data_IF_207731685763
#
_entry.id   IF_207731685763
#
_cell.length_a   1.000
_cell.length_b   1.000
_cell.length_c   1.000
_cell.angle_alpha   90.00
_cell.angle_beta   90.00
_cell.angle_gamma   90.00
#
_symmetry.space_group_name_H-M   'P 1'
#
loop_
_entity.id
_entity.type
_entity.pdbx_description
1 polymer ?
#
# COMPACT_ATOMS: atom_id res chain seq x y z
N UNK A 1 -35.25 -15.92 5.40
CA UNK A 1 -34.01 -15.66 6.61
C UNK A 1 -33.58 -14.10 6.70
N UNK A 2 -33.71 -13.20 7.58
CA UNK A 2 -33.85 -12.10 7.66
C UNK A 2 -31.82 -12.16 7.25
N UNK A 3 -30.82 -10.98 6.14
CA UNK A 3 -29.87 -11.16 5.72
C UNK A 3 -29.44 -10.22 6.64
N UNK A 4 -28.20 -10.66 7.29
CA UNK A 4 -27.40 -10.02 8.28
C UNK A 4 -26.82 -8.56 7.65
N UNK A 5 -27.17 -7.54 8.66
CA UNK A 5 -27.03 -5.84 8.34
C UNK A 5 -25.53 -6.05 7.95
N UNK A 6 -24.61 -6.74 8.57
CA UNK A 6 -23.03 -6.55 7.45
C UNK A 6 -22.99 -7.30 6.52
N UNK A 7 -23.82 -8.42 5.65
CA UNK A 7 -24.04 -8.99 4.29
C UNK A 7 -24.61 -7.65 3.52
N UNK A 8 -25.98 -6.95 4.28
CA UNK A 8 -26.49 -6.41 3.28
C UNK A 8 -25.39 -4.87 3.02
N UNK A 9 -24.72 -4.31 4.29
CA UNK A 9 -23.97 -3.24 3.92
C UNK A 9 -22.84 -3.36 2.90
N UNK A 10 -22.35 -4.57 2.15
CA UNK A 10 -21.33 -4.96 2.09
C UNK A 10 -21.61 -4.10 0.30
N UNK A 11 -20.29 -3.37 0.31
CA UNK A 11 -20.00 -2.86 -1.15
C UNK A 11 -20.65 -1.52 -0.77
N UNK A 12 -21.43 -1.10 0.26
CA UNK A 12 -21.73 0.25 0.26
C UNK A 12 -21.27 1.14 1.37
N UNK A 13 -19.78 0.71 2.60
CA UNK A 13 -19.62 0.98 3.56
C UNK A 13 -19.15 2.51 3.22
N UNK A 14 -18.68 2.72 1.80
CA UNK A 14 -17.77 3.86 1.43
C UNK A 14 -19.30 5.18 1.26
N UNK A 15 -19.74 4.94 1.31
CA UNK A 15 -21.54 5.43 1.08
C UNK A 15 -22.18 5.72 2.50
N UNK A 16 -22.11 4.58 2.78
CA UNK A 16 -23.43 4.70 4.39
C UNK A 16 -22.62 5.59 5.64
N UNK A 17 -20.68 5.29 6.11
CA UNK A 17 -20.01 6.13 6.67
C UNK A 17 -20.46 7.48 7.15
N UNK A 18 -20.60 8.18 5.56
CA UNK A 18 -20.79 9.58 5.19
C UNK A 18 -22.39 9.91 5.64
N UNK A 19 -23.21 9.28 5.35
CA UNK A 19 -24.55 9.37 5.58
C UNK A 19 -24.67 9.26 7.42
N UNK A 20 -24.32 8.68 8.13
CA UNK A 20 -24.37 8.77 9.44
C UNK A 20 -23.05 9.36 10.22
N UNK A 21 -22.77 10.04 9.41
CA UNK A 21 -21.62 11.24 10.18
C UNK A 21 -20.28 11.05 9.99
N UNK A 22 -19.77 9.84 9.51
CA UNK A 22 -17.82 9.70 9.24
C UNK A 22 -18.04 10.49 8.38
N UNK A 23 -17.09 11.42 8.31
CA UNK A 23 -16.03 12.20 7.16
C UNK A 23 -15.45 11.66 6.04
N UNK A 24 -16.18 11.73 4.79
CA UNK A 24 -15.64 11.14 3.57
C UNK A 24 -13.87 11.37 3.30
N UNK A 25 -13.35 12.57 3.80
CA UNK A 25 -11.91 12.47 4.09
C UNK A 25 -11.25 11.79 4.64
N UNK A 26 -11.76 10.51 5.46
CA UNK A 26 -11.13 8.85 6.16
C UNK A 26 -10.83 7.88 5.25
N UNK A 27 -12.03 8.26 4.21
CA UNK A 27 -12.34 6.97 3.50
C UNK A 27 -12.07 7.35 1.98
N UNK A 28 -11.12 8.22 1.71
CA UNK A 28 -10.51 8.26 0.62
C UNK A 28 -9.03 7.25 0.26
N UNK A 29 -9.05 6.35 -0.05
CA UNK A 29 -8.91 5.32 -0.99
C UNK A 29 -7.32 4.10 0.07
N UNK A 30 -6.59 3.18 -0.47
CA UNK A 30 -6.03 2.98 0.01
C UNK A 30 -4.23 3.22 0.30
N UNK A 31 -4.54 5.07 0.69
CA UNK A 31 -3.34 5.44 1.47
C UNK A 31 -3.33 5.84 2.85
N UNK A 32 -2.51 5.56 3.34
CA UNK A 32 -2.37 6.04 5.07
C UNK A 32 -2.31 7.20 5.10
N UNK A 33 -3.45 8.17 6.26
CA UNK A 33 -3.80 9.48 6.09
C UNK A 33 -4.25 9.50 7.77
N UNK A 34 -4.88 10.60 8.15
CA UNK A 34 -5.24 10.59 9.71
C UNK A 34 -6.50 10.02 9.86
N UNK A 35 -5.83 9.58 11.56
CA UNK A 35 -7.40 8.57 12.03
C UNK A 35 -8.22 9.14 12.11
N UNK A 36 -9.57 8.87 12.43
CA UNK A 36 -10.91 9.43 12.88
C UNK A 36 -10.75 9.22 14.60
N UNK A 37 -10.22 8.60 15.31
CA UNK A 37 -10.29 7.99 16.53
C UNK A 37 -9.28 8.40 17.06
N UNK A 38 -8.11 8.37 16.73
CA UNK A 38 -7.10 8.83 17.63
C UNK A 38 -5.94 10.19 17.02
N UNK A 39 -6.49 10.79 15.89
CA UNK A 39 -6.14 11.93 15.26
C UNK A 39 -4.43 11.63 14.62
N UNK A 40 -3.81 10.77 15.23
CA UNK A 40 -3.16 10.37 14.28
C UNK A 40 -2.70 10.63 12.76
N UNK A 41 -1.51 11.20 12.16
CA UNK A 41 -1.54 12.00 11.07
C UNK A 41 -1.57 10.84 9.57
N UNK A 42 -0.95 9.69 9.91
CA UNK A 42 -0.07 9.11 9.13
C UNK A 42 -0.50 7.62 9.09
N UNK A 43 -1.62 7.16 9.95
CA UNK A 43 -1.31 5.71 10.40
C UNK A 43 -2.76 4.67 10.41
N UNK A 44 -4.04 5.60 9.57
CA UNK A 44 -4.81 5.13 9.54
C UNK A 44 -5.37 4.88 8.01
N UNK A 45 -5.72 3.47 7.37
CA UNK A 45 -6.40 3.16 6.09
C UNK A 45 -7.11 2.93 6.42
N UNK A 46 -8.25 3.39 5.01
CA UNK A 46 -9.87 2.88 4.91
C UNK A 46 -9.47 1.72 3.96
N UNK A 47 -9.59 0.48 3.55
CA UNK A 47 -8.73 -0.63 2.34
C UNK A 47 -9.99 -0.92 1.97
N UNK A 48 -11.33 -1.10 2.86
CA UNK A 48 -12.57 -1.69 2.36
C UNK A 48 -12.26 -2.94 1.50
N UNK A 49 -11.86 -4.05 1.97
CA UNK A 49 -11.32 -5.49 1.49
C UNK A 49 -12.57 -6.15 1.25
N UNK A 50 -12.99 -6.57 0.12
CA UNK A 50 -14.01 -7.64 0.05
C UNK A 50 -15.51 -6.90 0.18
N UNK A 51 -15.21 -5.53 0.14
CA UNK A 51 -16.67 -4.24 0.36
C UNK A 51 -17.36 -4.54 2.01
N UNK A 52 -16.43 -5.04 2.73
CA UNK A 52 -15.97 -5.04 4.17
C UNK A 52 -16.58 -3.77 5.00
N UNK A 53 -16.03 -2.74 4.48
CA UNK A 53 -15.43 -1.41 4.84
C UNK A 53 -14.29 -1.63 6.09
N UNK A 54 -13.26 -2.39 5.68
CA UNK A 54 -12.35 -3.15 6.74
C UNK A 54 -11.32 -1.14 6.93
N UNK A 55 -10.48 -1.36 7.64
CA UNK A 55 -9.85 -0.10 7.93
C UNK A 55 -8.56 -0.99 9.03
N UNK A 56 -7.09 -0.03 9.08
CA UNK A 56 -6.49 -0.53 9.70
C UNK A 56 -5.68 0.90 10.23
N UNK A 57 -5.56 0.86 11.78
CA UNK A 57 -4.67 2.22 12.02
C UNK A 57 -3.81 1.32 12.88
N UNK A 58 -2.03 1.86 12.69
CA UNK A 58 -1.16 0.92 13.70
C UNK A 58 -1.37 1.14 15.27
N UNK A 59 -2.23 2.03 15.68
CA UNK A 59 -2.50 2.23 17.17
C UNK A 59 -3.53 1.79 17.80
N UNK A 60 -4.66 2.38 16.81
CA UNK A 60 -6.54 1.90 16.87
C UNK A 60 -6.61 0.04 16.41
N UNK A 61 -5.96 -0.58 16.28
CA UNK A 61 -5.85 -1.64 15.57
C UNK A 61 -6.91 -1.71 13.91
N UNK A 62 -7.79 -2.74 14.22
CA UNK A 62 -7.85 -2.97 13.08
C UNK A 62 -10.15 -3.51 13.01
N UNK A 63 -10.59 -3.37 11.79
CA UNK A 63 -12.04 -3.50 12.00
C UNK A 63 -12.50 -3.73 10.32
N UNK A 64 -13.98 -3.56 10.71
CA UNK A 64 -14.75 -3.99 9.39
C UNK A 64 -15.46 -2.24 9.75
N UNK A 65 -16.69 -2.18 9.25
CA UNK A 65 -17.63 -0.84 8.68
C UNK A 65 -17.96 -0.89 9.94
N UNK A 66 -18.86 -1.79 10.55
CA UNK A 66 -19.74 -2.00 12.13
C UNK A 66 -18.64 -0.86 12.53
N UNK A 67 -17.38 -1.68 13.28
CA UNK A 67 -16.47 -1.44 14.38
C UNK A 67 -16.01 0.11 14.11
N UNK A 68 -15.53 0.21 12.43
CA UNK A 68 -15.53 1.49 12.35
C UNK A 68 -16.52 2.98 12.64
N UNK A 69 -17.57 2.63 12.43
CA UNK A 69 -19.03 3.41 12.42
C UNK A 69 -19.04 3.74 14.31
N UNK A 70 -19.30 2.66 15.56
CA UNK A 70 -19.53 2.21 16.31
C UNK A 70 -17.74 3.28 17.06
N UNK A 71 -16.81 2.99 16.89
CA UNK A 71 -15.82 3.56 17.34
C UNK A 71 -15.61 5.47 17.19
N UNK A 72 -15.77 5.35 15.69
CA UNK A 72 -16.10 7.03 14.99
C UNK A 72 -17.28 7.63 16.20
N UNK A 73 -18.20 7.23 15.85
CA UNK A 73 -19.49 8.07 16.62
C UNK A 73 -19.50 7.58 17.70
N UNK A 74 -18.73 6.75 18.80
CA UNK A 74 -18.86 6.61 19.57
C UNK A 74 -20.55 6.11 20.26
N UNK A 75 -21.29 5.04 19.53
CA UNK A 75 -22.06 4.34 19.38
C UNK A 75 -22.27 3.19 19.55
N UNK A 76 -22.91 2.39 20.38
CA UNK A 76 -23.41 0.79 20.23
C UNK A 76 -24.04 0.55 19.02
N UNK A 77 -23.93 -0.98 18.88
CA UNK A 77 -24.02 -2.18 17.79
C UNK A 77 -26.07 -1.63 17.66
N UNK A 78 -26.46 -1.11 18.61
CA UNK A 78 -27.93 -1.15 18.58
C UNK A 78 -28.55 0.41 17.66
N UNK A 79 -28.00 1.41 18.42
CA UNK A 79 -28.19 3.06 17.46
C UNK A 79 -27.48 2.82 16.55
N UNK A 80 -26.21 2.05 16.22
CA UNK A 80 -25.08 2.11 14.89
C UNK A 80 -26.63 1.18 13.99
N UNK A 81 -27.26 -0.04 14.11
CA UNK A 81 -28.74 -0.49 13.03
C UNK A 81 -29.59 0.03 12.91
N UNK A 82 -30.16 1.23 13.97
CA UNK A 82 -31.37 1.70 14.14
C UNK A 82 -30.97 3.05 12.81
N UNK A 83 -29.41 3.38 13.42
CA UNK A 83 -29.01 4.59 11.80
C UNK A 83 -29.24 3.77 10.75
N UNK A 84 -28.59 2.59 10.67
CA UNK A 84 -28.00 1.87 8.64
C UNK A 84 -29.44 1.31 8.53
N UNK A 85 -30.26 0.64 9.12
CA UNK A 85 -31.14 -0.09 8.66
C UNK A 85 -32.41 0.49 8.04
N UNK A 86 -32.83 2.16 7.68
CA UNK A 86 -33.07 2.87 6.75
C UNK A 86 -32.84 3.80 5.54
N UNK A 87 -31.45 3.17 5.65
CA UNK A 87 -30.86 3.84 4.54
C UNK A 87 -30.20 2.59 3.88
N UNK A 88 -29.75 1.55 4.37
CA UNK A 88 -28.98 0.19 3.41
C UNK A 88 -29.36 -0.09 2.28
N UNK A 89 -30.75 -0.02 2.00
CA UNK A 89 -31.28 -0.31 0.77
C UNK A 89 -31.26 0.29 -0.48
N UNK A 90 -31.04 1.73 0.19
CA UNK A 90 -30.82 2.79 -0.82
C UNK A 90 -29.24 3.53 -1.02
N UNK A 91 -28.27 3.37 -0.12
CA UNK A 91 -26.90 3.74 -0.47
C UNK A 91 -26.24 3.14 -1.28
N UNK A 92 -25.80 4.11 -1.97
CA UNK A 92 -25.30 3.43 -3.39
C UNK A 92 -23.90 2.81 -3.32
N UNK A 93 -24.21 1.06 -4.09
CA UNK A 93 -22.85 0.42 -4.04
C UNK A 93 -22.14 1.37 -5.04
N UNK A 94 -20.76 1.30 -3.79
CA UNK A 94 -19.44 1.97 -4.16
C UNK A 94 -18.20 0.33 -3.76
N UNK A 95 -18.27 -0.34 -5.04
CA UNK A 95 -17.90 -1.52 -5.10
C UNK A 95 -16.08 -1.55 -5.04
N UNK A 96 -15.90 -2.26 -3.91
CA UNK A 96 -14.25 -2.05 -3.45
C UNK A 96 -13.36 -2.47 -4.74
N UNK A 97 -12.16 -1.89 -4.89
CA UNK A 97 -11.54 -1.65 -6.20
C UNK A 97 -10.91 -3.38 -6.01
N UNK A 98 -10.78 -4.43 -6.89
CA UNK A 98 -10.54 -5.55 -6.92
C UNK A 98 -9.30 -5.57 -6.05
N UNK A 99 -8.96 -6.72 -5.45
CA UNK A 99 -7.67 -7.40 -5.69
C UNK A 99 -6.89 -7.71 -5.90
N UNK A 100 -5.70 -7.58 -6.19
CA UNK A 100 -5.11 -8.20 -7.76
C UNK A 100 -4.26 -9.94 -6.93
N UNK A 101 -4.91 -10.55 -7.88
CA UNK A 101 -4.40 -11.65 -8.06
C UNK A 101 -2.99 -12.01 -7.59
N UNK A 102 -2.74 -12.97 -6.88
CA UNK A 102 -1.36 -13.12 -6.26
C UNK A 102 -0.26 -13.61 -7.80
N UNK A 103 -0.74 -13.70 -9.24
CA UNK A 103 -0.66 -14.04 -10.02
C UNK A 103 -0.45 -12.82 -10.93
N UNK A 104 -1.42 -11.92 -11.19
CA UNK A 104 -1.43 -10.32 -11.45
C UNK A 104 0.16 -9.91 -10.60
N UNK A 105 0.29 -9.64 -9.03
CA UNK A 105 1.24 -9.46 -8.18
C UNK A 105 2.56 -10.23 -9.21
N UNK A 106 2.55 -11.54 -9.38
CA UNK A 106 3.72 -12.11 -9.26
C UNK A 106 4.36 -11.28 -11.43
N UNK A 107 3.22 -11.69 -11.99
CA UNK A 107 3.66 -10.98 -13.35
C UNK A 107 3.87 -9.38 -13.18
N UNK A 108 3.25 -8.90 -12.44
CA UNK A 108 3.71 -7.29 -12.77
C UNK A 108 5.53 -7.08 -11.58
N UNK A 109 5.68 -7.99 -10.50
CA UNK A 109 7.01 -8.31 -10.33
C UNK A 109 8.40 -8.40 -11.76
N UNK A 110 7.64 -9.45 -12.25
CA UNK A 110 8.20 -10.26 -13.39
C UNK A 110 8.91 -8.95 -14.00
N UNK A 111 7.80 -8.61 -14.88
CA UNK A 111 7.73 -7.41 -15.31
C UNK A 111 8.47 -6.43 -15.44
N UNK A 112 8.28 -5.77 -14.07
CA UNK A 112 9.40 -4.23 -13.82
C UNK A 112 11.21 -5.21 -13.68
N UNK A 113 11.26 -6.53 -13.63
CA UNK A 113 12.26 -7.02 -13.27
C UNK A 113 13.09 -6.85 -14.77
N UNK A 114 12.09 -7.64 -15.58
CA UNK A 114 13.31 -7.65 -16.78
C UNK A 114 13.08 -6.47 -17.74
N UNK A 115 12.70 -5.48 -17.25
CA UNK A 115 12.87 -3.75 -17.49
C UNK A 115 13.99 -3.41 -17.36
N UNK A 116 14.68 -3.99 -15.76
CA UNK A 116 15.81 -3.46 -15.33
C UNK A 116 16.86 -3.98 -15.38
N UNK A 117 18.05 -3.24 -16.03
CA UNK A 117 19.28 -4.06 -16.19
C UNK A 117 20.39 -3.39 -14.99
N UNK A 118 21.29 -3.44 -15.29
CA UNK A 118 21.93 -3.50 -14.56
C UNK A 118 22.71 -2.15 -14.26
N UNK A 119 23.18 -1.73 -13.54
CA UNK A 119 24.16 -0.22 -13.14
C UNK A 119 25.23 -0.16 -13.48
N UNK A 120 25.20 0.91 -14.31
CA UNK A 120 26.21 1.35 -14.80
C UNK A 120 26.97 2.76 -14.07
N UNK A 121 28.48 3.29 -13.90
CA UNK A 121 29.13 4.26 -12.78
C UNK A 121 27.84 5.30 -13.17
N UNK A 122 27.77 5.68 -14.65
CA UNK A 122 27.20 7.14 -14.56
C UNK A 122 25.80 6.96 -14.52
N UNK A 123 25.00 5.93 -13.96
CA UNK A 123 23.53 6.01 -13.33
C UNK A 123 23.16 6.88 -12.51
N UNK A 124 22.01 7.01 -12.69
CA UNK A 124 21.12 8.17 -11.35
C UNK A 124 21.50 7.36 -9.75
N UNK A 125 21.59 5.95 -10.17
CA UNK A 125 21.64 4.76 -8.96
C UNK A 125 22.79 4.68 -8.36
N UNK A 126 24.16 4.67 -9.68
CA UNK A 126 25.42 4.50 -9.06
C UNK A 126 25.68 6.00 -8.21
N UNK A 127 25.42 7.07 -8.65
CA UNK A 127 25.34 8.00 -8.37
C UNK A 127 25.12 8.30 -6.72
N UNK A 128 23.97 7.73 -6.58
CA UNK A 128 23.27 7.59 -5.12
C UNK A 128 23.82 6.54 -4.50
N UNK A 129 24.08 5.67 -4.85
CA UNK A 129 24.93 4.65 -4.13
C UNK A 129 26.45 5.06 -3.65
N UNK A 130 26.94 6.05 -4.39
CA UNK A 130 28.33 6.12 -4.22
C UNK A 130 28.29 7.22 -3.27
N UNK A 131 27.48 8.26 -3.64
CA UNK A 131 27.22 9.36 -2.43
C UNK A 131 26.50 9.09 -1.05
N UNK A 132 25.58 8.09 -1.40
CA UNK A 132 25.18 7.53 0.28
C UNK A 132 26.01 6.86 0.90
N UNK A 133 26.65 5.89 -0.13
CA UNK A 133 27.36 4.75 0.86
C UNK A 133 29.23 4.32 0.26
N UNK A 134 29.72 5.27 -0.85
CA UNK A 134 30.87 5.40 -1.57
C UNK A 134 30.93 3.55 -2.27
N UNK A 135 29.73 3.45 -2.21
CA UNK A 135 29.80 1.95 -3.79
C UNK A 135 30.47 2.16 -4.47
N UNK A 136 31.24 1.71 -5.63
CA UNK A 136 31.50 1.97 -6.80
C UNK A 136 31.25 0.42 -7.53
N UNK A 137 30.84 -0.93 -6.77
CA UNK A 137 30.68 -1.52 -7.33
C UNK A 137 29.73 -2.29 -7.03
N UNK A 138 28.46 -2.52 -7.93
CA UNK A 138 27.00 -2.57 -7.50
C UNK A 138 26.78 -4.21 -7.36
N UNK A 139 26.07 -4.60 -5.91
CA UNK A 139 25.41 -5.79 -6.31
C UNK A 139 24.34 -6.36 -7.54
N UNK A 140 24.20 -7.35 -7.80
CA UNK A 140 23.45 -7.85 -9.11
C UNK A 140 21.79 -7.88 -8.87
N UNK A 141 21.33 -7.97 -7.20
CA UNK A 141 20.15 -7.77 -7.05
C UNK A 141 19.33 -6.53 -6.89
N UNK A 142 20.54 -5.82 -7.32
CA UNK A 142 20.00 -4.13 -7.44
C UNK A 142 20.33 -3.17 -9.08
N UNK A 143 19.15 -3.19 -9.72
CA UNK A 143 18.70 -3.01 -11.11
C UNK A 143 18.64 -1.51 -10.84
N UNK A 144 18.33 -0.69 -12.51
CA UNK A 144 18.01 0.48 -12.59
C UNK A 144 16.86 0.25 -13.71
N UNK A 145 15.74 1.23 -13.13
CA UNK A 145 15.41 1.90 -14.55
C UNK A 145 15.29 3.04 -14.53
N UNK A 146 15.47 3.80 -15.92
CA UNK A 146 15.34 4.56 -16.47
C UNK A 146 14.27 5.71 -15.61
N UNK A 147 13.45 5.27 -16.28
CA UNK A 147 11.90 5.75 -16.57
C UNK A 147 10.46 4.87 -16.08
N UNK A 148 10.84 5.06 -14.42
CA UNK A 148 9.46 4.40 -13.81
C UNK A 148 8.41 5.03 -13.84
N UNK A 149 7.35 4.92 -13.40
CA UNK A 149 6.26 5.66 -12.96
C UNK A 149 5.91 5.43 -11.57
N UNK A 150 6.02 6.59 -10.91
CA UNK A 150 5.36 6.70 -9.54
C UNK A 150 4.30 6.76 -9.43
N UNK A 151 3.16 6.36 -9.17
CA UNK A 151 1.87 6.34 -9.00
C UNK A 151 1.24 6.62 -7.82
N UNK A 152 0.42 8.03 -8.32
CA UNK A 152 -0.13 9.18 -6.92
C UNK A 152 -1.07 10.38 -8.22
N UNK A 153 -1.97 10.84 -7.83
CA UNK A 153 -2.90 11.68 -7.88
C UNK A 153 -3.00 12.14 -9.47
N UNK A 154 -1.03 12.81 -9.21
CA UNK A 154 -0.68 13.75 -10.77
C UNK A 154 0.76 12.24 -11.25
N UNK A 155 0.33 11.16 -11.85
CA UNK A 155 1.41 10.55 -12.29
C UNK A 155 3.04 11.30 -12.36
N UNK A 156 4.13 10.78 -11.89
CA UNK A 156 5.41 11.49 -12.53
C UNK A 156 6.39 10.11 -12.82
N UNK A 157 7.19 10.35 -13.59
CA UNK A 157 8.44 9.58 -14.05
C UNK A 157 9.87 9.76 -13.54
N UNK A 158 10.36 8.81 -12.87
CA UNK A 158 12.17 9.29 -12.36
C UNK A 158 12.72 8.08 -12.73
N UNK A 159 14.18 7.90 -12.77
CA UNK A 159 14.94 7.24 -12.65
C UNK A 159 14.83 6.08 -11.45
N UNK A 160 15.05 4.94 -11.05
CA UNK A 160 14.54 3.86 -9.91
C UNK A 160 15.33 3.02 -9.49
N UNK A 161 15.94 3.04 -8.39
CA UNK A 161 16.37 1.94 -7.97
C UNK A 161 15.73 0.55 -7.56
N UNK A 162 16.03 -0.51 -8.63
CA UNK A 162 15.20 -1.73 -8.36
C UNK A 162 15.51 -2.42 -7.39
N UNK A 163 15.43 -2.86 -5.91
CA UNK A 163 15.96 -4.26 -5.39
C UNK A 163 15.12 -5.33 -4.96
N UNK A 164 15.69 -6.16 -5.63
CA UNK A 164 15.24 -7.59 -5.11
C UNK A 164 15.33 -7.77 -3.89
N UNK A 165 14.03 -8.24 -3.14
CA UNK A 165 13.34 -8.47 -1.75
C UNK A 165 13.76 -10.26 -2.38
N UNK A 166 14.48 -10.92 -1.33
CA UNK A 166 13.98 -12.26 -1.44
C UNK A 166 13.49 -12.44 0.04
N UNK A 167 12.97 -14.05 0.03
CA UNK A 167 12.30 -14.65 1.28
C UNK A 167 13.43 -15.54 1.91
N UNK A 168 12.83 -16.29 2.81
CA UNK A 168 14.29 -16.84 3.49
C UNK A 168 14.61 -18.02 2.61
N UNK A 169 13.87 -18.80 2.00
CA UNK A 169 14.16 -19.70 0.94
C UNK A 169 15.34 -19.44 -0.29
N UNK A 170 15.44 -17.72 -0.18
CA UNK A 170 16.22 -17.28 -1.44
C UNK A 170 15.04 -17.20 -2.79
N UNK A 171 14.03 -17.66 -2.72
CA UNK A 171 12.78 -16.78 -4.11
C UNK A 171 12.66 -15.39 -3.59
N UNK A 172 12.93 -15.34 -4.79
CA UNK A 172 12.15 -13.33 -4.79
C UNK A 172 11.01 -13.21 -4.23
N UNK A 173 10.86 -12.89 -3.19
CA UNK A 173 9.27 -12.15 -2.35
C UNK A 173 8.84 -10.63 -2.85
N UNK A 174 9.22 -10.10 -3.48
CA UNK A 174 8.81 -8.49 -4.28
C UNK A 174 10.10 -7.63 -4.66
N UNK A 175 9.95 -6.71 -5.14
CA UNK A 175 10.63 -5.66 -5.56
C UNK A 175 10.73 -4.29 -4.46
N UNK A 176 11.35 -3.55 -3.78
CA UNK A 176 11.45 -2.74 -3.44
C UNK A 176 12.23 -1.69 -4.37
N UNK A 177 11.41 -0.39 -4.74
CA UNK A 177 11.68 1.12 -5.57
C UNK A 177 12.09 1.92 -4.98
N UNK A 178 13.61 2.60 -5.19
CA UNK A 178 14.07 3.84 -4.65
C UNK A 178 13.61 4.52 -5.54
N UNK A 179 12.92 5.76 -5.55
CA UNK A 179 12.47 7.10 -6.58
C UNK A 179 13.32 7.76 -6.49
N UNK A 180 14.58 7.92 -7.28
CA UNK A 180 15.80 9.27 -7.79
C UNK A 180 15.57 10.10 -8.41
N UNK A 181 16.23 11.17 -8.70
CA UNK A 181 16.52 12.38 -9.59
C UNK A 181 17.82 11.86 -10.09
N UNK A 182 17.37 12.47 -11.49
CA UNK A 182 19.04 12.22 -12.84
C UNK A 182 20.19 12.17 -12.34
N UNK A 183 20.45 13.37 -11.30
CA UNK A 183 22.01 13.83 -10.43
C UNK A 183 21.97 12.85 -8.75
N UNK A 184 21.01 11.55 -9.07
CA UNK A 184 21.25 10.65 -7.83
C UNK A 184 20.75 11.04 -6.35
N UNK A 185 20.04 11.89 -6.42
CA UNK A 185 19.00 12.36 -4.81
C UNK A 185 17.78 11.58 -4.99
N UNK A 186 17.01 11.29 -3.66
CA UNK A 186 15.70 10.76 -3.53
C UNK A 186 14.84 11.70 -4.71
N UNK A 187 13.89 11.42 -5.33
CA UNK A 187 13.00 11.72 -5.80
C UNK A 187 12.22 12.95 -4.86
N UNK A 188 11.60 14.14 -4.84
CA UNK A 188 10.49 15.13 -4.19
C UNK A 188 9.17 14.43 -4.22
N UNK A 189 8.77 13.51 -4.25
CA UNK A 189 7.69 12.83 -3.51
C UNK A 189 7.44 12.30 -2.75
N UNK A 190 6.28 11.88 -2.17
CA UNK A 190 5.56 11.63 -0.75
C UNK A 190 6.32 10.31 0.00
N UNK A 191 6.47 9.61 -0.51
CA UNK A 191 6.68 8.42 -0.59
C UNK A 191 8.23 7.90 -1.55
N UNK A 192 9.26 8.05 -1.39
CA UNK A 192 10.08 7.83 -2.49
C UNK A 192 10.58 6.36 -2.23
N UNK A 193 10.65 5.57 -1.47
CA UNK A 193 10.81 4.27 -1.08
C UNK A 193 9.81 3.16 -0.98
N UNK A 194 9.16 2.50 -1.89
CA UNK A 194 7.83 1.85 -2.02
C UNK A 194 8.77 0.04 -2.53
N UNK A 195 8.02 -0.98 -1.67
CA UNK A 195 8.02 -2.39 -2.01
C UNK A 195 6.32 -2.47 -3.17
N UNK A 196 7.04 -3.32 -4.19
CA UNK A 196 5.55 -3.44 -5.13
C UNK A 196 4.45 -3.90 -4.08
N UNK A 197 3.01 -4.03 -4.79
CA UNK A 197 2.21 -4.61 -4.12
C UNK A 197 1.91 -5.91 -3.77
N UNK A 198 1.66 -6.81 -2.64
CA UNK A 198 1.90 -8.19 -2.65
C UNK A 198 1.83 -8.28 -1.16
N UNK A 199 1.83 -9.52 -0.83
CA UNK A 199 2.44 -10.65 0.65
C UNK A 199 4.10 -10.37 0.79
N UNK A 200 4.80 -9.55 1.61
CA UNK A 200 5.97 -10.36 1.73
C UNK A 200 5.92 -11.01 2.91
N UNK A 201 6.77 -12.20 2.88
CA UNK A 201 6.94 -13.32 3.94
C UNK A 201 7.75 -12.43 4.76
N UNK A 202 7.74 -13.10 6.40
CA UNK A 202 8.57 -12.35 7.37
C UNK A 202 10.20 -13.27 7.24
N UNK A 203 11.31 -12.30 7.77
CA UNK A 203 12.42 -12.90 7.25
C UNK A 203 13.29 -12.15 5.90
N UNK A 204 12.21 -11.53 5.02
CA UNK A 204 12.47 -10.96 3.65
C UNK A 204 13.38 -10.14 4.27
N UNK A 205 14.74 -9.84 2.66
CA UNK A 205 15.35 -9.47 3.00
C UNK A 205 16.17 -8.47 1.58
N UNK A 206 16.30 -7.93 1.27
CA UNK A 206 17.49 -7.54 0.29
C UNK A 206 18.88 -8.03 0.19
N UNK A 207 19.02 -9.24 -0.23
CA UNK A 207 20.41 -9.84 0.17
C UNK A 207 21.44 -9.16 -0.82
N UNK A 208 22.57 -7.80 -0.29
CA UNK A 208 23.26 -7.80 -1.15
C UNK A 208 24.17 -8.21 -1.16
N UNK A 209 24.69 -9.10 -0.28
CA UNK A 209 26.00 -10.41 -0.58
C UNK A 209 25.62 -11.71 -0.30
N UNK A 210 26.21 -12.93 -0.38
CA UNK A 210 26.18 -13.84 -0.07
C UNK A 210 26.48 -13.98 0.72
N UNK A 211 25.40 -14.89 2.01
CA UNK A 211 25.50 -15.11 3.63
C UNK A 211 26.89 -15.84 3.85
N UNK A 212 27.72 -15.10 4.77
CA UNK A 212 29.15 -15.63 4.60
C UNK A 212 28.55 -17.06 5.67
N UNK A 213 29.12 -18.27 5.14
CA UNK A 213 28.70 -19.47 6.14
C UNK A 213 29.97 -19.47 7.56
N UNK A 214 29.85 -19.21 8.50
CA UNK A 214 30.72 -19.02 9.69
C UNK A 214 31.07 -21.01 9.52
#
# INVERSE_FOLDING_TARGET
>A
MLVPLRDRARDRWASLLPMIGVDSQFLSGRKNGPCPMCGGKTRFRFDDKEGRGTWICNHCGAGDGIDLAMKVLGIDFRELAERLEPLIDDAPIMPSAPERSPEDCRSALNRLWSEARLIQPDDAVARYLKARLGLTTFPRCLRIVDHLRYQDDVPSYHPAMVAKVSGPDGDAATLHRTYLTHDGRKAAVDIPRRLMPGKVPDGSAIRLFPRRRG
#
